data_IF_847116918708
#
_entry.id   IF_847116918708
#
_cell.length_a   1.000
_cell.length_b   1.000
_cell.length_c   1.000
_cell.angle_alpha   90.00
_cell.angle_beta   90.00
_cell.angle_gamma   90.00
#
_symmetry.space_group_name_H-M   'P 1'
#
loop_
_entity.id
_entity.type
_entity.pdbx_description
1 polymer ?
#
# COMPACT_ATOMS: atom_id res chain seq x y z
N UNK A 1 -0.66 -26.08 24.39
CA UNK A 1 0.63 -26.26 24.07
C UNK A 1 0.92 -25.78 22.80
N UNK A 2 1.97 -25.03 22.23
CA UNK A 2 1.78 -23.56 21.29
C UNK A 2 1.80 -24.24 19.88
N UNK A 3 1.19 -23.78 19.05
CA UNK A 3 0.99 -23.40 17.61
C UNK A 3 0.84 -21.86 17.42
N UNK A 4 2.10 -21.51 17.36
CA UNK A 4 2.25 -19.88 16.64
C UNK A 4 2.76 -19.87 15.52
N UNK A 5 1.89 -19.73 14.37
CA UNK A 5 1.92 -19.57 13.31
C UNK A 5 2.66 -18.57 12.87
N UNK A 6 4.49 -18.73 13.18
CA UNK A 6 5.56 -17.72 13.51
C UNK A 6 6.49 -17.85 11.79
N UNK A 7 5.80 -17.54 10.52
CA UNK A 7 5.95 -17.96 9.40
C UNK A 7 5.47 -16.49 8.32
N UNK A 8 6.01 -15.22 9.11
CA UNK A 8 5.59 -13.79 8.91
C UNK A 8 6.70 -12.99 8.82
N UNK A 9 8.06 -13.86 9.18
CA UNK A 9 8.91 -13.14 9.68
C UNK A 9 10.35 -13.67 8.55
N UNK A 10 10.38 -12.86 7.43
CA UNK A 10 11.48 -12.90 6.83
C UNK A 10 11.49 -12.23 5.68
N UNK A 11 12.99 -11.39 5.33
CA UNK A 11 13.24 -10.77 4.42
C UNK A 11 13.39 -9.31 4.03
N UNK A 12 11.85 -8.63 4.25
CA UNK A 12 12.51 -6.83 3.98
C UNK A 12 12.02 -5.67 5.09
N UNK A 13 11.52 -6.57 6.42
CA UNK A 13 11.24 -5.67 7.20
C UNK A 13 12.54 -5.33 8.03
N UNK A 14 13.25 -5.60 7.70
CA UNK A 14 14.52 -5.53 8.66
C UNK A 14 15.47 -4.46 8.32
N UNK A 15 15.35 -3.94 7.16
CA UNK A 15 16.11 -2.35 6.65
C UNK A 15 15.42 -1.20 7.06
N UNK A 16 13.98 -1.17 7.21
CA UNK A 16 13.15 -0.13 7.68
C UNK A 16 13.09 -0.01 9.26
N UNK A 17 12.90 -1.72 9.77
CA UNK A 17 13.02 -1.68 11.14
C UNK A 17 14.83 -1.06 11.79
N UNK A 18 15.36 -1.33 11.52
CA UNK A 18 16.88 -0.85 11.97
C UNK A 18 16.90 0.74 12.44
N UNK A 19 16.21 1.51 11.36
CA UNK A 19 15.68 2.63 11.76
C UNK A 19 15.30 2.89 12.77
N UNK A 20 14.16 2.51 12.97
CA UNK A 20 13.11 2.70 13.83
C UNK A 20 13.18 2.57 15.55
N UNK A 21 13.96 1.49 15.38
CA UNK A 21 14.35 1.13 16.92
C UNK A 21 15.34 1.54 17.98
N UNK A 22 15.61 2.53 17.51
CA UNK A 22 17.37 3.34 18.20
C UNK A 22 17.04 4.91 18.30
N UNK A 23 16.32 5.68 17.85
CA UNK A 23 16.03 6.61 17.96
C UNK A 23 15.04 7.55 19.00
N UNK A 24 15.20 7.71 20.63
CA UNK A 24 14.34 8.35 21.19
C UNK A 24 14.01 9.85 20.71
N UNK A 25 13.32 10.36 20.43
CA UNK A 25 13.28 11.87 20.44
C UNK A 25 13.40 12.22 18.70
N UNK A 26 13.81 11.56 18.01
CA UNK A 26 14.24 11.58 16.50
C UNK A 26 13.53 10.76 15.45
N UNK A 27 12.15 10.13 15.55
CA UNK A 27 11.97 8.75 15.16
C UNK A 27 11.12 10.01 13.36
N UNK A 28 11.00 11.30 13.29
CA UNK A 28 10.49 11.90 12.50
C UNK A 28 11.04 12.29 11.34
N UNK A 29 12.60 12.57 11.77
CA UNK A 29 13.48 13.01 10.95
C UNK A 29 14.15 12.15 10.15
N UNK A 30 14.12 10.51 10.62
CA UNK A 30 14.56 9.80 9.25
C UNK A 30 13.62 9.32 8.39
N UNK A 31 12.19 9.33 9.03
CA UNK A 31 11.13 9.15 8.40
C UNK A 31 11.29 9.86 7.20
N UNK A 32 11.52 11.37 7.04
CA UNK A 32 11.05 12.10 6.18
C UNK A 32 12.53 12.28 5.18
N UNK A 33 13.37 11.90 5.24
CA UNK A 33 14.32 11.05 4.05
C UNK A 33 13.28 11.02 2.95
N UNK A 34 13.27 11.70 1.74
CA UNK A 34 12.87 11.31 0.49
C UNK A 34 13.70 10.34 0.13
N UNK A 35 12.77 8.76 0.06
CA UNK A 35 13.24 7.76 -0.47
C UNK A 35 12.51 8.03 -1.69
N UNK A 36 13.74 8.24 -3.30
CA UNK A 36 13.73 7.92 -4.63
C UNK A 36 11.92 6.61 -5.16
N UNK A 37 12.44 6.00 -4.19
CA UNK A 37 11.29 4.70 -4.46
C UNK A 37 10.20 5.05 -4.54
N UNK A 38 9.33 6.06 -4.30
CA UNK A 38 8.28 7.09 -4.92
C UNK A 38 8.10 7.01 -6.12
N UNK A 39 9.17 7.26 -7.15
CA UNK A 39 9.37 7.51 -8.22
C UNK A 39 9.26 5.90 -9.46
N UNK A 40 9.60 4.74 -8.68
CA UNK A 40 9.90 3.91 -9.37
C UNK A 40 8.35 3.40 -9.65
N UNK A 41 8.12 2.66 -10.73
CA UNK A 41 6.99 1.63 -11.11
C UNK A 41 6.86 0.65 -9.64
N UNK A 42 5.48 0.60 -9.60
CA UNK A 42 4.81 -0.06 -8.51
C UNK A 42 5.15 -1.49 -8.33
N UNK A 43 5.02 -2.18 -9.04
CA UNK A 43 5.90 -3.62 -9.22
C UNK A 43 7.85 -3.77 -8.51
N UNK A 44 8.50 -2.82 -9.09
CA UNK A 44 9.65 -2.44 -8.26
C UNK A 44 9.71 -2.06 -6.45
N UNK A 45 8.91 -0.85 -6.56
CA UNK A 45 8.38 -0.59 -5.32
C UNK A 45 8.33 -1.59 -4.55
N UNK A 46 7.37 -2.42 -4.39
CA UNK A 46 6.78 -3.30 -3.82
C UNK A 46 7.43 -4.39 -3.76
N UNK A 47 8.12 -5.04 -4.74
CA UNK A 47 9.41 -6.08 -5.02
C UNK A 47 10.52 -5.68 -4.35
N UNK A 48 10.88 -4.57 -4.17
CA UNK A 48 11.83 -3.98 -2.85
C UNK A 48 11.10 -4.65 -1.88
N UNK A 49 10.20 -3.89 -1.40
CA UNK A 49 9.62 -4.07 0.16
C UNK A 49 9.41 -5.46 0.09
N UNK A 50 9.66 -6.91 -0.64
CA UNK A 50 8.94 -7.98 -0.59
C UNK A 50 10.58 -8.93 -0.53
N UNK A 51 12.02 -8.06 -0.69
CA UNK A 51 13.15 -8.70 -1.07
C UNK A 51 13.27 -9.02 -2.34
N UNK A 52 12.53 -9.02 -3.26
CA UNK A 52 12.51 -9.65 -4.63
C UNK A 52 13.57 -8.89 -5.42
N UNK A 53 13.91 -7.72 -4.76
CA UNK A 53 15.01 -6.90 -5.25
C UNK A 53 15.43 -6.12 -4.35
N UNK A 54 17.33 -5.81 -4.59
CA UNK A 54 17.69 -4.85 -3.12
C UNK A 54 17.64 -3.27 -3.61
N UNK A 55 17.89 -2.43 -2.88
CA UNK A 55 17.95 -1.43 -3.60
C UNK A 55 18.85 -0.88 -4.02
N UNK A 56 20.17 -1.09 -3.82
CA UNK A 56 21.25 -0.75 -4.70
C UNK A 56 21.16 -1.69 -6.25
N UNK A 57 20.30 -2.38 -6.36
CA UNK A 57 20.54 -3.08 -7.52
C UNK A 57 18.89 -2.36 -8.53
N UNK A 58 18.60 -0.80 -7.76
CA UNK A 58 17.21 -0.33 -8.51
C UNK A 58 17.88 0.83 -9.63
N UNK A 59 19.61 0.72 -9.71
CA UNK A 59 20.06 1.67 -11.22
C UNK A 59 19.64 1.29 -12.51
N UNK A 60 19.13 1.87 -13.16
CA UNK A 60 18.80 1.45 -14.40
C UNK A 60 20.06 0.49 -15.22
N UNK A 61 20.64 0.73 -15.31
CA UNK A 61 21.90 -0.07 -16.01
C UNK A 61 21.57 -1.86 -15.57
N UNK A 62 21.18 -2.04 -13.89
CA UNK A 62 21.28 -3.09 -13.36
C UNK A 62 20.00 -3.86 -13.34
N UNK A 63 18.99 -3.18 -14.12
CA UNK A 63 17.24 -3.25 -14.11
C UNK A 63 17.10 -3.73 -15.63
N UNK A 64 18.34 -3.41 -15.95
CA UNK A 64 17.91 -3.88 -17.74
C UNK A 64 18.67 -5.38 -18.16
N UNK A 65 19.58 -5.82 -17.27
CA UNK A 65 20.28 -6.76 -17.40
C UNK A 65 19.51 -8.04 -17.48
N UNK A 66 20.08 -8.96 -18.42
CA UNK A 66 19.20 -10.09 -18.37
C UNK A 66 19.32 -11.07 -17.40
N UNK A 67 18.38 -11.93 -16.73
CA UNK A 67 18.47 -12.38 -15.47
C UNK A 67 18.97 -13.84 -15.73
N UNK A 68 19.74 -14.40 -14.98
CA UNK A 68 20.03 -16.06 -15.04
C UNK A 68 18.69 -16.45 -14.63
N UNK A 69 18.31 -17.85 -15.23
CA UNK A 69 17.77 -18.74 -14.53
C UNK A 69 17.69 -19.09 -12.96
N UNK A 70 19.19 -19.33 -12.17
CA UNK A 70 19.52 -19.15 -10.67
C UNK A 70 19.02 -18.37 -10.57
N UNK A 71 19.03 -17.22 -10.69
CA UNK A 71 18.50 -15.65 -9.86
C UNK A 71 16.97 -15.75 -10.22
N UNK A 72 16.21 -15.85 -11.35
CA UNK A 72 14.81 -15.98 -11.06
C UNK A 72 14.51 -17.04 -10.08
N UNK A 73 14.99 -18.39 -9.97
CA UNK A 73 14.83 -19.67 -9.12
C UNK A 73 15.01 -19.32 -7.70
N UNK A 74 15.87 -18.12 -7.36
CA UNK A 74 16.47 -18.11 -5.86
C UNK A 74 14.71 -16.91 -5.65
N UNK A 75 14.65 -15.80 -6.22
CA UNK A 75 13.48 -15.02 -6.22
C UNK A 75 12.13 -15.22 -6.24
N UNK A 76 12.03 -16.54 -6.99
CA UNK A 76 10.96 -17.34 -7.07
C UNK A 76 10.55 -17.74 -5.95
N UNK A 77 11.34 -18.51 -5.33
CA UNK A 77 11.43 -19.23 -4.21
C UNK A 77 11.18 -18.67 -2.71
N UNK A 78 11.72 -17.71 -3.19
CA UNK A 78 11.00 -16.13 -1.88
C UNK A 78 9.54 -16.13 -1.78
N UNK A 79 9.48 -15.85 -3.35
CA UNK A 79 7.53 -15.99 -3.53
C UNK A 79 7.01 -16.77 -2.97
N UNK A 80 7.16 -17.87 -2.99
CA UNK A 80 6.68 -19.12 -2.81
C UNK A 80 6.57 -19.51 -1.41
N UNK A 81 7.85 -18.90 -0.87
CA UNK A 81 7.89 -18.88 0.67
C UNK A 81 7.37 -18.33 1.37
N UNK A 82 6.65 -16.46 0.57
CA UNK A 82 6.15 -15.99 1.35
C UNK A 82 4.93 -15.86 1.48
N UNK A 83 4.06 -16.78 0.15
CA UNK A 83 3.38 -17.27 -0.11
C UNK A 83 2.48 -18.43 0.31
N UNK A 84 3.27 -19.05 1.21
CA UNK A 84 3.17 -20.24 2.67
C UNK A 84 3.20 -21.21 1.50
N UNK A 85 3.52 -21.57 0.08
CA UNK A 85 3.43 -22.75 -0.57
C UNK A 85 4.81 -23.85 -0.25
N UNK A 86 5.73 -22.93 0.32
CA UNK A 86 6.74 -23.70 1.15
C UNK A 86 7.86 -23.08 2.03
N UNK A 87 7.90 -24.27 3.17
CA UNK A 87 8.66 -23.97 4.32
C UNK A 87 9.90 -22.81 4.28
N UNK A 88 10.58 -22.93 3.08
CA UNK A 88 12.25 -22.12 3.10
C UNK A 88 11.97 -21.49 1.93
N UNK A 89 13.00 -20.65 1.74
CA UNK A 89 13.38 -20.15 0.64
C UNK A 89 14.16 -20.79 -0.56
N UNK A 90 14.32 -21.84 -0.56
CA UNK A 90 15.78 -22.45 -1.29
C UNK A 90 15.43 -23.05 -2.39
N UNK A 91 16.10 -22.62 -3.32
CA UNK A 91 16.22 -23.30 -4.41
C UNK A 91 15.65 -24.91 -5.03
N UNK A 92 16.46 -25.73 -3.52
CA UNK A 92 16.38 -27.29 -3.62
C UNK A 92 15.06 -27.46 -3.63
N UNK A 93 13.55 -26.59 -3.04
CA UNK A 93 12.85 -26.71 -2.65
C UNK A 93 11.70 -27.11 -4.01
N UNK A 94 11.97 -25.75 -4.77
CA UNK A 94 11.48 -25.83 -6.52
C UNK A 94 11.91 -26.83 -7.36
N UNK A 95 13.25 -27.67 -6.91
CA UNK A 95 13.54 -28.87 -7.70
C UNK A 95 12.68 -29.88 -7.52
N UNK A 96 12.80 -29.91 -6.13
CA UNK A 96 11.72 -31.16 -5.62
C UNK A 96 10.55 -30.96 -5.93
N UNK A 97 9.43 -30.38 -6.07
CA UNK A 97 8.10 -29.75 -6.62
C UNK A 97 8.31 -29.65 -7.77
N UNK A 98 9.47 -29.69 -8.78
CA UNK A 98 9.15 -30.22 -10.28
C UNK A 98 9.00 -28.57 -10.98
N UNK A 99 9.04 -27.66 -9.94
CA UNK A 99 8.71 -26.18 -10.91
C UNK A 99 9.56 -26.01 -11.89
N UNK A 100 10.97 -26.10 -11.21
CA UNK A 100 12.12 -25.62 -12.17
C UNK A 100 12.87 -27.11 -12.52
N UNK A 101 13.73 -27.47 -13.46
CA UNK A 101 14.48 -28.70 -13.89
C UNK A 101 15.65 -28.43 -13.55
N UNK A 102 15.92 -30.21 -13.08
CA UNK A 102 17.23 -30.47 -12.35
C UNK A 102 19.04 -29.81 -12.83
N UNK A 103 18.61 -29.27 -14.25
CA UNK A 103 19.44 -28.00 -14.42
C UNK A 103 18.84 -26.61 -14.54
N UNK A 104 19.06 -25.66 -13.55
CA UNK A 104 19.04 -24.40 -13.20
C UNK A 104 20.14 -24.32 -14.05
N UNK A 105 19.92 -24.18 -15.37
CA UNK A 105 21.37 -23.43 -15.87
C UNK A 105 21.91 -22.84 -16.13
N UNK A 106 23.70 -22.19 -16.25
CA UNK A 106 23.77 -21.12 -16.21
C UNK A 106 23.17 -19.85 -16.93
N UNK A 107 22.23 -20.24 -18.15
CA UNK A 107 21.72 -19.38 -19.32
C UNK A 107 20.51 -17.89 -18.74
N UNK A 108 20.03 -17.48 -19.93
CA UNK A 108 19.25 -16.36 -19.54
C UNK A 108 17.69 -17.17 -19.52
N UNK A 109 16.82 -16.76 -18.85
CA UNK A 109 15.23 -17.08 -18.65
C UNK A 109 14.96 -16.46 -20.00
N UNK A 110 14.01 -16.94 -20.28
CA UNK A 110 13.20 -16.44 -21.81
C UNK A 110 11.84 -16.25 -21.29
N UNK A 111 11.14 -15.14 -21.42
CA UNK A 111 9.65 -14.83 -21.32
C UNK A 111 8.66 -16.47 -21.78
N UNK A 112 8.79 -17.31 -22.72
CA UNK A 112 8.32 -18.68 -22.56
C UNK A 112 8.54 -19.57 -21.15
N UNK A 113 9.54 -19.46 -21.14
CA UNK A 113 10.73 -20.43 -19.75
C UNK A 113 9.45 -19.81 -18.63
N UNK A 114 9.71 -18.83 -18.05
CA UNK A 114 9.15 -17.82 -17.06
C UNK A 114 7.87 -18.07 -17.15
N UNK A 115 7.29 -18.00 -18.03
CA UNK A 115 5.61 -18.49 -17.82
C UNK A 115 4.94 -19.79 -17.77
N UNK A 116 6.01 -20.62 -18.17
CA UNK A 116 5.84 -22.27 -17.92
C UNK A 116 6.05 -22.57 -16.42
N UNK A 117 7.75 -21.39 -16.07
CA UNK A 117 7.82 -21.89 -14.63
C UNK A 117 6.75 -21.47 -13.42
N UNK A 118 6.04 -20.23 -14.13
CA UNK A 118 5.19 -19.67 -13.40
C UNK A 118 4.11 -20.86 -13.16
N UNK A 119 3.45 -21.22 -14.36
CA UNK A 119 2.25 -21.94 -14.79
C UNK A 119 3.10 -23.14 -13.58
N UNK A 120 3.97 -23.93 -13.48
CA UNK A 120 4.03 -24.84 -12.77
C UNK A 120 3.63 -24.57 -11.24
N UNK A 121 4.33 -23.16 -10.65
CA UNK A 121 3.98 -22.63 -9.59
C UNK A 121 2.65 -22.61 -9.18
N UNK A 122 2.09 -22.01 -10.36
CA UNK A 122 0.34 -21.90 -10.08
C UNK A 122 -0.35 -23.68 -10.26
N UNK A 123 0.11 -24.54 -10.60
CA UNK A 123 -0.14 -25.72 -10.38
C UNK A 123 -0.42 -25.99 -9.03
N UNK A 124 1.08 -25.96 -8.42
CA UNK A 124 1.63 -26.00 -6.96
C UNK A 124 0.88 -25.70 -5.64
N UNK A 125 0.41 -24.06 -5.87
CA UNK A 125 -0.14 -23.35 -5.21
C UNK A 125 -1.42 -23.83 -5.20
N UNK A 126 -2.39 -24.09 -6.13
CA UNK A 126 -3.36 -24.55 -6.36
C UNK A 126 -4.09 -26.11 -5.53
N UNK A 127 -2.98 -26.84 -6.10
CA UNK A 127 -2.58 -27.98 -5.21
C UNK A 127 -2.58 -27.97 -3.65
N UNK A 128 -2.53 -26.81 -3.21
CA UNK A 128 -2.56 -26.45 -1.75
C UNK A 128 -3.89 -25.95 -1.65
N UNK A 129 -4.64 -25.67 -2.44
CA UNK A 129 -5.92 -24.83 -2.28
C UNK A 129 -5.96 -23.15 -2.10
N UNK A 130 -4.77 -22.72 -2.78
CA UNK A 130 -4.37 -21.14 -1.72
C UNK A 130 -4.92 -20.13 -3.27
N UNK A 131 -5.35 -20.67 -4.51
CA UNK A 131 -6.09 -20.45 -5.71
C UNK A 131 -6.74 -21.60 -6.42
N UNK A 132 -8.09 -20.60 -7.37
CA UNK A 132 -8.39 -21.44 -8.01
C UNK A 132 -7.91 -21.57 -9.31
N UNK A 133 -7.60 -22.50 -10.14
CA UNK A 133 -7.42 -22.36 -11.51
C UNK A 133 -8.49 -22.74 -12.27
N UNK A 134 -9.70 -23.75 -12.28
CA UNK A 134 -10.72 -24.08 -12.44
C UNK A 134 -10.99 -22.86 -13.55
N UNK A 135 -12.07 -23.07 -15.05
CA UNK A 135 -12.58 -22.48 -15.86
C UNK A 135 -11.59 -21.20 -16.69
N UNK A 136 -10.23 -21.37 -16.35
CA UNK A 136 -9.79 -20.65 -17.16
C UNK A 136 -9.29 -21.16 -17.96
N UNK A 137 -9.15 -20.78 -19.43
CA UNK A 137 -8.78 -21.14 -20.56
C UNK A 137 -7.58 -20.15 -21.39
N UNK A 138 -6.91 -20.42 -21.36
CA UNK A 138 -5.60 -19.81 -22.20
C UNK A 138 -5.78 -19.47 -23.64
N UNK A 139 -5.28 -18.35 -24.09
CA UNK A 139 -4.86 -17.89 -25.37
C UNK A 139 -3.73 -17.81 -25.89
N UNK A 140 -3.94 -18.63 -26.84
CA UNK A 140 -2.17 -17.96 -27.51
C UNK A 140 -1.99 -16.87 -27.82
N UNK A 141 -0.49 -16.69 -27.83
CA UNK A 141 0.47 -15.55 -28.27
C UNK A 141 0.41 -15.95 -29.74
N UNK A 142 0.67 -14.87 -30.47
CA UNK A 142 1.15 -15.44 -32.17
C UNK A 142 2.38 -16.00 -32.71
N UNK A 143 3.13 -15.79 -31.67
CA UNK A 143 4.33 -16.61 -31.39
C UNK A 143 4.28 -17.77 -30.85
N UNK A 144 3.65 -18.00 -29.44
CA UNK A 144 3.76 -18.78 -28.78
C UNK A 144 2.43 -19.74 -28.18
N UNK A 145 2.69 -21.34 -28.97
CA UNK A 145 1.45 -22.12 -28.25
C UNK A 145 1.73 -22.63 -26.93
N UNK A 146 0.25 -22.12 -26.48
CA UNK A 146 0.20 -23.04 -24.88
C UNK A 146 -0.03 -24.19 -25.04
N UNK A 147 1.04 -25.23 -24.07
CA UNK A 147 0.64 -26.55 -23.85
C UNK A 147 -0.51 -26.73 -23.16
N UNK A 148 -1.21 -27.62 -23.87
CA UNK A 148 -2.30 -28.38 -23.11
C UNK A 148 -2.42 -28.53 -21.37
N UNK A 149 -1.40 -29.00 -20.93
CA UNK A 149 -1.02 -29.14 -19.62
C UNK A 149 -0.76 -28.39 -18.77
N UNK A 150 -0.74 -27.00 -19.16
CA UNK A 150 -0.64 -26.02 -18.79
C UNK A 150 -1.81 -24.92 -19.16
N UNK A 151 -2.97 -25.03 -19.78
CA UNK A 151 -3.61 -24.21 -20.42
C UNK A 151 -4.50 -23.77 -19.06
N UNK A 152 -4.88 -24.14 -18.39
CA UNK A 152 -5.83 -23.19 -16.85
C UNK A 152 -4.63 -22.40 -16.04
N UNK A 153 -3.75 -23.02 -15.59
CA UNK A 153 -2.46 -22.47 -14.88
C UNK A 153 -2.29 -20.81 -15.81
N UNK A 154 -1.92 -20.87 -17.23
CA UNK A 154 -1.92 -20.00 -17.92
C UNK A 154 -2.80 -18.92 -17.95
N UNK A 155 -4.27 -19.40 -18.56
CA UNK A 155 -5.07 -19.01 -18.52
C UNK A 155 -5.50 -17.82 -17.17
N UNK A 156 -5.08 -18.71 -15.73
CA UNK A 156 -5.32 -17.63 -14.59
C UNK A 156 -4.02 -16.82 -14.76
N UNK A 157 -2.83 -16.99 -15.23
CA UNK A 157 -1.89 -15.89 -15.31
C UNK A 157 -2.32 -15.09 -15.95
N UNK A 158 -3.07 -14.99 -17.31
CA UNK A 158 -3.56 -13.95 -18.38
C UNK A 158 -5.11 -12.81 -17.79
N UNK A 159 -5.46 -13.86 -17.29
CA UNK A 159 -7.11 -13.34 -16.26
C UNK A 159 -6.18 -12.67 -15.12
N UNK A 160 -5.65 -12.74 -14.53
CA UNK A 160 -5.41 -11.81 -13.10
C UNK A 160 -4.00 -11.05 -13.64
N UNK A 161 -3.82 -10.51 -14.89
CA UNK A 161 -3.03 -9.91 -15.80
C UNK A 161 -1.37 -10.21 -14.84
N UNK A 162 -0.93 -11.27 -14.38
CA UNK A 162 0.41 -11.55 -13.92
C UNK A 162 1.57 -11.85 -15.49
N UNK A 163 0.90 -12.02 -16.44
CA UNK A 163 1.24 -12.23 -18.19
C UNK A 163 0.66 -11.57 -18.41
N UNK A 164 1.45 -10.68 -19.46
CA UNK A 164 0.69 -9.66 -20.66
C UNK A 164 1.65 -10.27 -22.07
N UNK A 165 1.62 -10.12 -22.57
CA UNK A 165 1.88 -10.25 -24.59
C UNK A 165 2.67 -8.72 -25.02
N UNK A 166 2.91 -8.68 -25.83
CA UNK A 166 2.94 -7.39 -26.42
C UNK A 166 1.56 -6.73 -27.08
N UNK A 167 2.01 -5.57 -27.36
CA UNK A 167 0.96 -4.87 -28.09
C UNK A 167 0.61 -5.69 -29.83
N UNK A 168 1.41 -6.31 -30.39
CA UNK A 168 1.45 -6.78 -31.49
C UNK A 168 0.72 -8.27 -31.21
N UNK A 169 0.44 -8.49 -30.07
CA UNK A 169 -0.18 -9.58 -29.99
C UNK A 169 0.69 -10.63 -29.69
N UNK A 170 2.00 -11.07 -29.80
CA UNK A 170 3.54 -11.75 -29.56
C UNK A 170 3.50 -11.87 -28.09
N UNK A 171 4.09 -12.78 -27.23
CA UNK A 171 4.73 -12.98 -26.09
C UNK A 171 5.95 -12.81 -26.07
N UNK A 172 6.70 -12.68 -27.17
CA UNK A 172 8.05 -12.70 -27.60
C UNK A 172 8.94 -13.87 -26.70
N UNK A 173 8.78 -14.77 -27.26
CA UNK A 173 9.26 -16.18 -26.19
C UNK A 173 10.28 -16.44 -26.42
N UNK A 174 11.27 -16.35 -27.61
CA UNK A 174 12.51 -16.11 -27.49
C UNK A 174 13.77 -15.01 -26.59
N UNK A 175 12.69 -14.31 -26.12
CA UNK A 175 13.02 -13.10 -25.80
C UNK A 175 14.05 -13.24 -24.01
N UNK A 176 15.11 -12.86 -23.58
CA UNK A 176 15.62 -13.06 -22.55
C UNK A 176 14.89 -11.78 -21.87
N UNK A 177 14.56 -12.07 -20.52
CA UNK A 177 13.65 -11.46 -19.64
C UNK A 177 15.12 -10.47 -18.65
N UNK A 178 14.40 -9.28 -18.41
CA UNK A 178 15.35 -8.41 -17.64
C UNK A 178 14.83 -8.35 -16.50
N UNK A 179 16.25 -8.32 -15.57
CA UNK A 179 15.60 -8.33 -14.12
C UNK A 179 14.82 -7.62 -13.84
N UNK A 180 14.54 -6.21 -14.03
CA UNK A 180 13.18 -5.37 -14.12
C UNK A 180 11.89 -6.11 -14.48
N UNK A 181 11.83 -7.06 -15.73
CA UNK A 181 10.76 -7.85 -16.16
C UNK A 181 10.46 -8.79 -15.46
N UNK A 182 11.41 -10.07 -14.57
CA UNK A 182 11.30 -10.56 -13.79
C UNK A 182 10.53 -10.29 -12.47
N UNK A 183 11.27 -9.10 -11.17
CA UNK A 183 10.49 -8.42 -10.49
C UNK A 183 8.89 -8.01 -10.86
N UNK A 184 8.89 -7.84 -11.79
CA UNK A 184 7.67 -7.34 -12.30
C UNK A 184 6.43 -8.72 -12.31
N UNK A 185 7.23 -9.89 -13.23
CA UNK A 185 6.78 -11.03 -12.95
C UNK A 185 5.86 -11.96 -11.92
N UNK A 186 7.30 -12.00 -11.10
CA UNK A 186 7.20 -12.45 -9.73
C UNK A 186 6.42 -11.61 -8.51
N UNK A 187 6.00 -10.04 -8.76
CA UNK A 187 5.45 -8.84 -7.71
C UNK A 187 3.91 -9.56 -8.22
N UNK A 188 3.48 -9.36 -9.11
CA UNK A 188 2.18 -9.48 -9.95
C UNK A 188 1.41 -10.92 -9.96
N UNK A 189 2.72 -12.12 -9.80
CA UNK A 189 2.24 -13.44 -9.39
C UNK A 189 1.94 -13.30 -8.06
N UNK A 190 2.70 -12.86 -6.83
CA UNK A 190 2.73 -12.55 -5.47
C UNK A 190 1.25 -12.11 -4.94
N UNK A 191 0.94 -11.27 -5.61
CA UNK A 191 -0.12 -9.98 -5.52
C UNK A 191 -1.80 -11.39 -6.15
N UNK A 192 -1.19 -11.62 -6.95
CA UNK A 192 -2.21 -12.42 -7.87
C UNK A 192 -3.08 -13.13 -6.75
N UNK A 193 -1.94 -14.10 -6.30
CA UNK A 193 -2.32 -15.53 -5.73
C UNK A 193 -2.27 -14.56 -3.66
N UNK A 194 -2.09 -13.65 -3.39
CA UNK A 194 -2.52 -12.98 -2.12
C UNK A 194 -3.90 -12.23 -2.35
N UNK A 195 -3.92 -11.56 -3.27
CA UNK A 195 -5.24 -11.27 -3.13
C UNK A 195 -6.54 -12.33 -3.23
N UNK A 196 -6.49 -13.72 -3.60
CA UNK A 196 -7.17 -14.93 -3.52
C UNK A 196 -7.44 -15.50 -1.79
N UNK A 197 -6.34 -15.56 -1.51
CA UNK A 197 -6.35 -16.08 -0.32
C UNK A 197 -6.92 -14.83 0.51
N UNK A 198 -6.84 -13.62 0.18
CA UNK A 198 -7.18 -12.71 1.07
C UNK A 198 -9.01 -12.76 1.12
N UNK A 199 -9.57 -13.10 -0.09
CA UNK A 199 -10.92 -12.91 -0.61
C UNK A 199 -11.39 -14.17 -0.15
N UNK A 200 -11.19 -15.12 0.22
CA UNK A 200 -10.90 -16.40 0.97
C UNK A 200 -11.19 -16.51 2.85
N UNK A 201 -10.74 -15.09 3.26
CA UNK A 201 -10.83 -14.35 4.73
C UNK A 201 -12.15 -13.58 4.92
N UNK A 202 -12.85 -13.97 5.90
CA UNK A 202 -13.72 -12.64 6.47
C UNK A 202 -13.31 -11.54 6.39
N UNK A 203 -13.59 -10.63 6.31
CA UNK A 203 -13.49 -9.05 5.95
C UNK A 203 -13.59 -8.85 7.55
N UNK A 204 -13.07 -9.36 8.38
CA UNK A 204 -13.57 -8.46 9.90
C UNK A 204 -12.41 -7.74 10.10
N UNK A 205 -11.48 -7.44 9.63
CA UNK A 205 -10.10 -6.75 10.03
C UNK A 205 -9.29 -6.13 8.57
N UNK A 206 -9.51 -4.98 8.80
CA UNK A 206 -8.21 -4.73 7.72
C UNK A 206 -6.92 -5.09 7.49
N UNK A 207 -6.66 -5.26 6.07
CA UNK A 207 -4.86 -6.29 5.97
C UNK A 207 -5.29 -6.04 4.67
N UNK A 208 -3.68 -5.50 4.49
CA UNK A 208 -2.99 -6.00 2.98
C UNK A 208 -2.12 -6.56 2.56
N UNK A 209 -1.83 -6.64 1.53
CA UNK A 209 -1.27 -7.82 0.71
C UNK A 209 0.30 -7.30 1.23
N UNK A 210 0.52 -6.15 1.15
CA UNK A 210 2.55 -6.07 1.50
C UNK A 210 2.35 -5.12 3.20
N UNK A 211 1.62 -5.40 3.59
CA UNK A 211 1.72 -5.05 5.47
C UNK A 211 1.29 -6.49 6.31
N UNK A 212 2.08 -6.67 7.38
CA UNK A 212 2.20 -7.94 8.34
C UNK A 212 0.71 -7.21 9.39
N UNK A 213 0.29 -8.36 9.47
CA UNK A 213 -0.87 -7.74 11.03
C UNK A 213 -0.01 -7.24 12.12
N UNK A 214 1.45 -7.73 12.01
CA UNK A 214 1.92 -7.47 13.31
C UNK A 214 3.56 -6.49 12.24
N UNK A 215 2.90 -5.72 11.76
CA UNK A 215 3.50 -4.53 11.27
C UNK A 215 3.03 -3.45 12.13
N UNK A 216 4.36 -2.45 12.64
CA UNK A 216 4.36 -1.05 13.26
C UNK A 216 2.86 -0.03 12.47
N UNK A 217 2.96 -0.04 11.41
CA UNK A 217 2.21 0.73 10.35
C UNK A 217 0.68 0.28 10.61
N UNK A 218 0.42 -1.09 10.59
CA UNK A 218 -1.38 -1.52 11.52
C UNK A 218 -1.69 -0.74 12.21
N UNK A 219 -1.46 -0.55 13.40
CA UNK A 219 -1.34 0.46 14.26
C UNK A 219 -2.14 2.21 13.96
N UNK A 220 -1.36 2.55 13.36
CA UNK A 220 -1.07 4.07 12.54
C UNK A 220 -2.10 3.88 11.37
N UNK A 221 -2.69 2.66 10.74
CA UNK A 221 -3.74 2.58 9.78
C UNK A 221 -5.24 2.37 10.56
N UNK A 222 -4.82 1.65 11.54
CA UNK A 222 -6.35 1.50 12.29
C UNK A 222 -6.63 2.83 13.14
N UNK A 223 -5.73 3.35 13.43
CA UNK A 223 -5.68 4.71 14.32
C UNK A 223 -6.28 5.64 13.38
N UNK A 224 -5.74 5.69 11.87
CA UNK A 224 -6.33 6.92 10.78
C UNK A 224 -7.51 6.36 10.37
N UNK A 225 -8.21 5.06 10.22
CA UNK A 225 -9.70 4.69 9.88
C UNK A 225 -10.25 5.16 10.97
N UNK A 226 -10.17 5.10 12.29
CA UNK A 226 -10.50 5.21 13.20
C UNK A 226 -11.11 6.73 13.61
N UNK A 227 -9.93 7.24 13.43
CA UNK A 227 -10.14 8.98 12.93
C UNK A 227 -10.81 9.53 11.82
N UNK A 228 -11.47 8.85 10.98
CA UNK A 228 -12.27 8.75 9.56
C UNK A 228 -11.46 9.26 8.44
N UNK A 229 -9.72 9.44 8.59
CA UNK A 229 -8.87 9.72 7.71
C UNK A 229 -8.79 8.87 6.15
N UNK A 230 -9.85 7.22 6.21
CA UNK A 230 -10.07 6.71 5.20
C UNK A 230 -11.75 6.35 4.93
N UNK A 231 -12.47 7.22 5.30
CA UNK A 231 -13.59 7.15 5.28
C UNK A 231 -14.34 6.96 3.56
N UNK A 232 -13.37 8.42 3.24
CA UNK A 232 -13.68 8.62 2.00
C UNK A 232 -13.02 8.01 0.81
N UNK A 233 -12.15 7.82 0.98
CA UNK A 233 -10.85 6.92 0.37
C UNK A 233 -11.12 5.52 -0.08
N UNK A 234 -10.85 4.75 -1.36
CA UNK A 234 -10.96 3.23 -1.42
C UNK A 234 -9.68 2.96 -1.17
N UNK A 235 -9.29 2.41 -0.53
CA UNK A 235 -7.98 1.89 -0.03
C UNK A 235 -7.40 0.04 -0.88
N UNK A 236 -6.43 0.44 -1.53
CA UNK A 236 -6.14 -0.76 -2.58
C UNK A 236 -6.00 -2.08 -1.67
N UNK A 237 -5.50 -3.21 -2.32
CA UNK A 237 -5.48 -4.03 -1.29
C UNK A 237 -4.15 -4.04 -1.12
N UNK A 238 -3.03 -3.65 -1.64
CA UNK A 238 -1.45 -3.22 -1.06
C UNK A 238 -1.80 -1.92 -0.62
N UNK A 239 -0.98 -1.75 0.71
CA UNK A 239 -0.97 -0.12 0.90
C UNK A 239 -0.12 0.91 -0.05
N UNK A 240 1.00 0.24 -0.36
CA UNK A 240 1.97 0.90 -1.20
C UNK A 240 2.47 1.91 -0.39
N UNK A 241 3.32 1.89 1.13
CA UNK A 241 3.49 2.72 1.92
C UNK A 241 4.53 4.17 1.27
N UNK A 242 5.45 3.59 0.47
CA UNK A 242 6.49 4.45 -0.68
C UNK A 242 6.31 5.09 -1.97
N UNK A 243 4.73 4.81 -1.94
CA UNK A 243 3.90 5.62 -3.33
C UNK A 243 3.77 6.57 -2.70
N UNK A 244 3.62 7.86 -3.75
CA UNK A 244 3.40 9.27 -3.58
C UNK A 244 1.92 9.62 -3.14
N UNK A 245 1.29 10.13 -1.93
CA UNK A 245 0.33 10.76 -2.36
C UNK A 245 -0.18 11.62 -3.11
N UNK A 246 -1.15 11.66 -3.74
CA UNK A 246 -2.08 12.85 -4.80
C UNK A 246 -2.60 13.43 -3.66
N UNK A 247 -2.98 14.83 -5.02
CA UNK A 247 -3.48 16.08 -4.04
C UNK A 247 -4.88 15.26 -3.92
N UNK A 248 -5.27 14.76 -4.41
CA UNK A 248 -6.88 14.29 -4.19
C UNK A 248 -7.04 13.25 -3.22
N UNK A 249 -5.81 12.47 -3.03
CA UNK A 249 -6.01 11.28 -1.71
C UNK A 249 -5.65 11.99 -0.58
N UNK A 250 -4.94 13.33 -0.07
CA UNK A 250 -4.93 13.79 1.19
C UNK A 250 -6.27 14.93 1.16
N UNK A 251 -6.94 15.33 0.39
CA UNK A 251 -7.87 15.96 0.18
C UNK A 251 -9.06 15.08 1.04
N UNK A 252 -9.18 13.85 0.41
CA UNK A 252 -10.39 13.02 0.62
C UNK A 252 -9.73 12.56 2.37
N UNK A 253 -8.72 12.49 2.51
CA UNK A 253 -8.44 12.30 4.31
C UNK A 253 -8.67 13.32 4.91
N UNK A 254 -8.46 14.37 4.72
CA UNK A 254 -9.41 15.52 5.21
C UNK A 254 -10.38 15.82 5.58
N UNK A 255 -10.90 15.49 4.18
CA UNK A 255 -12.36 15.64 4.42
C UNK A 255 -13.10 14.07 4.88
N UNK A 256 -12.57 12.81 5.54
CA UNK A 256 -13.02 12.08 5.75
C UNK A 256 -12.96 12.70 7.83
N UNK A 257 -11.42 13.03 7.96
CA UNK A 257 -11.35 13.07 9.32
C UNK A 257 -12.36 14.15 9.97
N UNK A 258 -12.91 15.40 9.18
CA UNK A 258 -13.55 16.31 9.28
C UNK A 258 -15.08 16.14 9.83
N UNK A 259 -15.55 14.78 8.58
CA UNK A 259 -16.52 14.23 8.52
C UNK A 259 -16.92 13.64 9.96
N UNK A 260 -15.89 12.64 10.21
CA UNK A 260 -15.77 11.87 11.30
C UNK A 260 -15.82 12.83 12.68
N UNK A 261 -15.68 13.55 12.93
CA UNK A 261 -15.68 14.76 13.86
C UNK A 261 -16.89 15.44 13.30
N UNK A 262 -17.60 15.41 12.79
CA UNK A 262 -19.02 16.36 12.80
C UNK A 262 -18.52 17.56 12.41
N UNK A 263 -17.81 17.65 11.67
CA UNK A 263 -17.91 19.20 10.64
C UNK A 263 -17.75 19.03 9.55
N UNK A 264 -18.01 20.28 9.57
CA UNK A 264 -17.72 20.94 7.49
C UNK A 264 -16.45 21.19 7.12
N UNK A 265 -15.46 20.75 6.21
CA UNK A 265 -14.34 21.72 5.76
C UNK A 265 -14.70 22.86 5.21
N UNK A 266 -13.85 24.00 5.80
CA UNK A 266 -14.16 25.14 4.94
C UNK A 266 -13.15 24.99 3.27
N UNK A 267 -14.02 24.59 2.31
CA UNK A 267 -13.92 24.83 1.21
C UNK A 267 -12.60 25.43 0.74
N UNK A 268 -12.66 26.94 0.59
CA UNK A 268 -11.58 28.23 1.01
C UNK A 268 -10.45 27.45 1.10
N UNK A 269 -10.51 27.27 2.88
CA UNK A 269 -9.23 26.91 3.18
C UNK A 269 -8.25 26.06 2.58
N UNK A 270 -9.31 24.82 1.79
CA UNK A 270 -8.84 23.36 1.56
C UNK A 270 -8.22 23.99 0.44
N UNK A 271 -8.76 24.96 -0.67
CA UNK A 271 -8.51 25.04 -1.99
C UNK A 271 -6.98 25.87 -1.78
N UNK A 272 -6.77 26.62 -1.25
CA UNK A 272 -5.74 27.62 -0.16
C UNK A 272 -4.63 27.02 -0.47
N UNK A 273 -4.43 25.68 0.41
CA UNK A 273 -3.97 24.84 0.84
C UNK A 273 -3.02 24.40 -0.43
N UNK A 274 -4.00 23.87 -1.41
CA UNK A 274 -3.91 23.03 -2.58
C UNK A 274 -3.51 24.23 -3.74
N UNK A 275 -3.45 25.28 -3.77
CA UNK A 275 -3.73 26.41 -4.77
C UNK A 275 -2.62 26.43 -6.29
N UNK A 276 -1.35 25.64 -5.86
CA UNK A 276 -0.62 25.57 -6.70
C UNK A 276 -0.27 24.06 -7.31
N UNK A 277 -1.36 23.74 -7.28
CA UNK A 277 -0.93 21.89 -7.24
C UNK A 277 -2.70 21.81 -8.25
N UNK A 278 -2.55 20.83 -9.05
CA UNK A 278 -3.81 20.09 -9.22
C UNK A 278 -4.12 18.67 -9.02
N UNK A 279 -5.79 18.19 -9.12
CA UNK A 279 -5.86 17.27 -8.45
C UNK A 279 -5.17 15.99 -8.69
N UNK A 280 -4.61 15.54 -9.73
CA UNK A 280 -3.85 14.84 -10.34
C UNK A 280 -2.27 14.77 -10.21
N UNK A 281 -2.02 15.90 -9.84
CA UNK A 281 -0.18 16.20 -8.84
C UNK A 281 -0.23 15.45 -7.67
N UNK A 282 1.02 15.12 -7.63
CA UNK A 282 1.60 14.55 -5.99
C UNK A 282 1.50 15.60 -4.54
N UNK A 283 0.75 15.54 -3.92
CA UNK A 283 1.45 16.13 -2.74
C UNK A 283 2.51 16.47 -2.26
N UNK A 284 2.92 17.99 -2.30
CA UNK A 284 4.01 18.21 -1.60
C UNK A 284 4.24 17.85 0.05
N UNK A 285 5.45 18.28 0.43
CA UNK A 285 5.48 18.56 2.20
C UNK A 285 5.23 19.57 2.37
N UNK A 286 4.93 20.80 2.08
CA UNK A 286 4.31 22.18 2.42
C UNK A 286 2.59 21.34 2.17
N UNK A 287 2.18 21.60 1.55
CA UNK A 287 0.81 20.88 1.32
C UNK A 287 0.65 20.26 2.68
N UNK A 288 1.59 19.02 2.78
CA UNK A 288 1.26 18.17 4.45
C UNK A 288 1.38 19.27 5.33
N UNK A 289 2.19 19.86 5.67
CA UNK A 289 2.21 20.84 6.99
C UNK A 289 0.96 22.04 7.23
N UNK A 290 0.60 22.57 6.20
CA UNK A 290 -0.84 23.09 6.13
C UNK A 290 -2.08 22.28 6.31
N UNK A 291 -2.23 20.98 5.89
CA UNK A 291 -3.26 20.16 6.05
C UNK A 291 -3.55 19.62 7.32
N UNK A 292 -1.83 19.80 8.09
CA UNK A 292 -1.55 19.02 9.59
C UNK A 292 -2.10 20.29 10.23
N UNK A 293 -1.60 21.77 9.72
CA UNK A 293 -1.89 22.50 10.91
C UNK A 293 -3.79 22.93 10.45
N UNK A 294 -4.26 22.75 9.45
CA UNK A 294 -5.68 23.06 9.63
C UNK A 294 -6.37 22.22 10.32
N UNK A 295 -5.68 20.59 10.88
CA UNK A 295 -6.44 19.78 11.61
C UNK A 295 -6.37 20.72 13.02
N UNK A 296 -5.31 21.18 13.35
CA UNK A 296 -4.68 21.50 14.94
C UNK A 296 -5.57 22.80 14.72
N UNK A 297 -5.58 23.77 14.54
CA UNK A 297 -6.07 24.75 14.22
C UNK A 297 -7.47 24.66 14.31
N UNK A 298 -8.15 23.64 14.16
CA UNK A 298 -9.56 23.30 14.28
C UNK A 298 -10.37 22.19 15.43
N UNK A 299 -9.45 21.54 15.81
CA UNK A 299 -9.32 20.53 16.83
C UNK A 299 -8.64 20.72 18.04
N UNK A 300 -7.67 21.45 18.13
CA UNK A 300 -6.58 21.59 18.99
C UNK A 300 -6.22 23.24 19.51
N UNK A 301 -6.51 24.13 18.74
CA UNK A 301 -6.12 25.46 18.84
C UNK A 301 -5.95 26.21 20.53
N UNK A 302 -6.79 25.54 21.31
CA UNK A 302 -6.62 25.95 22.69
C UNK A 302 -4.99 24.96 23.48
N UNK A 303 -4.53 23.89 22.90
CA UNK A 303 -3.63 23.09 22.95
C UNK A 303 -2.44 23.48 22.17
N UNK A 304 -2.33 24.89 21.13
CA UNK A 304 -1.05 24.83 20.36
C UNK A 304 -0.44 26.30 21.44
N UNK A 305 1.05 25.75 21.12
CA UNK A 305 2.35 26.29 21.44
C UNK A 305 2.89 26.89 20.38
N UNK A 306 3.03 27.72 20.15
CA UNK A 306 4.35 28.05 19.02
C UNK A 306 5.81 27.51 19.37
N UNK A 307 6.46 26.82 18.69
CA UNK A 307 7.85 26.29 19.04
C UNK A 307 8.94 26.93 17.98
N UNK A 308 9.74 27.90 18.33
CA UNK A 308 10.97 28.29 17.25
C UNK A 308 11.44 27.06 16.92
N UNK A 309 11.71 26.99 15.39
CA UNK A 309 12.42 26.31 14.77
C UNK A 309 12.55 26.74 13.48
N UNK A 310 14.10 26.71 13.09
CA UNK A 310 14.47 27.47 12.14
C UNK A 310 14.82 26.20 11.21
N UNK A 311 14.02 26.72 9.62
CA UNK A 311 14.63 26.11 8.37
C UNK A 311 15.67 27.40 7.89
N UNK A 312 16.13 25.93 7.22
CA UNK A 312 17.70 26.76 5.84
C UNK A 312 16.98 27.60 4.54
N UNK A 313 15.74 26.88 4.25
CA UNK A 313 15.21 27.04 3.09
C UNK A 313 13.45 27.48 3.38
N UNK A 314 13.42 28.11 4.52
CA UNK A 314 11.91 28.13 4.46
C UNK A 314 12.14 29.62 5.13
N UNK A 315 11.30 31.15 4.78
CA UNK A 315 11.26 32.29 5.00
C UNK A 315 9.98 32.77 5.56
N UNK A 316 9.90 33.56 6.23
CA UNK A 316 8.70 34.21 7.07
C UNK A 316 7.42 34.38 6.11
N UNK A 317 7.81 34.22 4.71
CA UNK A 317 6.58 35.06 3.91
C UNK A 317 6.26 33.91 2.97
N UNK A 318 6.64 32.43 3.42
CA UNK A 318 6.26 31.77 2.84
C UNK A 318 5.24 30.99 4.04
N UNK A 319 3.79 30.44 3.26
CA UNK A 319 2.54 30.23 3.83
C UNK A 319 2.72 28.83 4.84
N UNK A 320 3.56 28.08 4.90
CA UNK A 320 4.17 27.02 5.40
C UNK A 320 4.91 27.51 6.91
N UNK A 321 5.30 28.80 6.76
CA UNK A 321 6.14 29.39 7.66
C UNK A 321 5.49 29.25 9.38
N UNK A 322 4.73 29.90 9.30
CA UNK A 322 3.70 29.50 10.50
C UNK A 322 3.19 28.04 11.27
N UNK A 323 2.52 27.25 10.33
CA UNK A 323 2.05 26.11 10.27
C UNK A 323 3.72 24.90 10.41
N UNK A 324 5.02 25.60 10.44
CA UNK A 324 6.12 24.64 11.02
C UNK A 324 6.35 25.10 12.29
N UNK A 325 5.83 25.75 12.92
CA UNK A 325 5.75 27.01 14.32
C UNK A 325 4.90 25.95 15.16
N UNK A 326 3.70 25.61 14.69
CA UNK A 326 2.13 25.33 15.66
C UNK A 326 2.64 23.62 15.45
N UNK A 327 3.57 22.82 14.42
CA UNK A 327 3.59 21.22 14.13
C UNK A 327 5.16 21.66 15.33
N UNK A 328 5.81 22.51 15.56
CA UNK A 328 7.07 21.89 16.76
C UNK A 328 6.56 22.28 17.98
N UNK A 329 5.24 22.82 17.85
CA UNK A 329 4.27 23.14 19.28
C UNK A 329 3.85 21.71 19.89
N UNK A 330 3.70 21.12 18.90
CA UNK A 330 2.84 19.69 19.04
C UNK A 330 3.87 18.38 19.42
N UNK A 331 5.24 19.03 18.99
CA UNK A 331 6.18 18.00 19.11
C UNK A 331 6.83 17.66 17.87
N UNK A 332 6.28 17.91 16.50
CA UNK A 332 6.31 17.30 15.04
C UNK A 332 7.40 18.53 14.60
N UNK A 333 8.82 18.19 14.36
CA UNK A 333 9.20 19.05 13.17
C UNK A 333 9.45 18.06 11.72
N UNK A 334 9.38 18.95 11.11
CA UNK A 334 9.12 18.21 9.84
C UNK A 334 10.64 18.41 9.27
N UNK A 335 10.89 18.01 7.45
CA UNK A 335 12.18 17.93 6.88
C UNK A 335 12.93 17.05 6.91
N UNK A 336 14.61 17.05 7.14
CA UNK A 336 15.55 16.43 7.13
C UNK A 336 16.39 17.13 8.58
N UNK A 337 17.18 16.19 8.87
CA UNK A 337 17.86 16.41 9.96
C UNK A 337 18.66 17.42 9.84
N UNK A 338 19.49 17.85 9.11
CA UNK A 338 20.14 19.19 8.85
C UNK A 338 19.40 20.27 8.76
N UNK A 339 18.18 20.77 9.28
CA UNK A 339 17.55 21.78 9.21
C UNK A 339 16.93 22.34 7.68
N UNK A 340 16.97 21.41 7.19
CA UNK A 340 16.33 21.76 5.24
C UNK A 340 14.84 21.13 5.65
N UNK A 341 14.08 21.66 5.51
CA UNK A 341 12.45 21.59 5.09
C UNK A 341 12.04 20.94 3.51
N UNK A 342 12.34 21.16 3.30
CA UNK A 342 12.24 20.53 1.36
C UNK A 342 11.27 20.62 1.13
N UNK A 343 10.40 22.12 1.10
CA UNK A 343 8.81 21.91 1.26
C UNK A 343 8.03 21.49 -0.71
N UNK A 344 9.31 21.72 -1.24
CA UNK A 344 8.83 20.91 -2.67
C UNK A 344 8.64 19.48 -2.52
N UNK A 345 9.09 18.84 -2.15
CA UNK A 345 9.12 17.44 -2.36
C UNK A 345 8.08 16.44 -2.13
N UNK A 346 7.60 15.65 -3.25
CA UNK A 346 6.63 15.02 -2.90
C UNK A 346 6.55 13.70 -1.55
N UNK A 347 5.78 13.86 -0.98
CA UNK A 347 5.63 13.06 0.05
C UNK A 347 5.00 11.29 -0.02
N UNK A 348 5.47 10.56 0.57
CA UNK A 348 4.86 9.31 0.55
C UNK A 348 3.78 9.06 1.39
N UNK A 349 2.76 8.07 1.42
CA UNK A 349 1.59 7.42 1.92
C UNK A 349 2.45 7.19 3.22
N UNK A 350 3.90 6.60 3.69
CA UNK A 350 4.05 6.20 5.24
C UNK A 350 4.34 7.60 5.84
N UNK A 351 4.37 8.62 5.25
CA UNK A 351 5.00 10.18 5.53
C UNK A 351 3.64 10.14 5.97
N UNK A 352 2.55 10.96 5.02
CA UNK A 352 1.71 11.36 5.33
C UNK A 352 0.82 10.09 6.66
N UNK A 353 0.43 9.06 6.75
CA UNK A 353 0.05 8.11 7.51
C UNK A 353 0.60 8.52 9.28
N UNK A 354 1.75 8.63 9.01
CA UNK A 354 2.95 8.56 10.64
C UNK A 354 2.36 10.34 10.71
N UNK A 355 2.45 10.85 10.39
CA UNK A 355 2.39 12.83 10.73
C UNK A 355 0.87 12.51 10.85
N UNK A 356 0.04 11.98 10.21
CA UNK A 356 -1.38 12.53 10.48
C UNK A 356 -1.63 11.83 11.57
N UNK A 357 -1.46 10.41 11.70
CA UNK A 357 -1.65 10.07 12.95
C UNK A 357 -1.62 11.00 14.16
N UNK A 358 0.13 11.58 14.54
CA UNK A 358 0.20 12.31 15.79
C UNK A 358 -0.37 13.31 15.34
N UNK A 359 -0.75 13.78 14.46
CA UNK A 359 -1.41 15.21 14.57
C UNK A 359 -2.91 14.78 15.24
N UNK A 360 -3.77 13.87 14.84
CA UNK A 360 -4.98 13.30 15.66
C UNK A 360 -5.07 12.65 16.68
N UNK A 361 -3.76 11.93 16.98
CA UNK A 361 -3.99 11.88 18.42
C UNK A 361 -3.16 13.09 19.57
N UNK A 362 -2.77 14.41 18.97
CA UNK A 362 -2.33 15.36 19.62
C UNK A 362 -3.96 15.68 19.53
N UNK A 363 -4.81 16.16 18.58
CA UNK A 363 -5.92 16.44 18.75
C UNK A 363 -6.57 15.87 18.85
N UNK A 364 -6.62 14.82 19.88
CA UNK A 364 -7.81 14.03 20.77
C UNK A 364 -9.00 13.45 19.43
N UNK A 365 -9.06 13.41 18.35
CA UNK A 365 -10.20 13.37 17.57
C UNK A 365 -10.55 11.92 17.25
N UNK A 366 -9.71 10.55 18.00
CA UNK A 366 -9.58 9.56 18.15
C UNK A 366 -10.40 9.18 19.46
N UNK A 367 -10.35 10.64 20.28
CA UNK A 367 -11.36 9.76 21.61
C UNK A 367 -12.46 8.68 21.00
N UNK A 368 -12.69 7.61 22.12
CA UNK A 368 -12.90 6.61 21.72
C UNK A 368 -14.65 6.42 21.86
N UNK A 369 -14.95 5.99 20.46
CA UNK A 369 -16.60 5.92 20.70
C UNK A 369 -16.49 4.67 21.97
N UNK A 370 -16.95 4.83 23.15
CA UNK A 370 -17.48 3.86 24.15
C UNK A 370 -17.29 2.46 23.33
N UNK A 371 -16.24 1.33 23.73
CA UNK A 371 -16.38 0.28 23.57
C UNK A 371 -17.53 -0.33 24.23
N UNK A 372 -18.32 -0.17 23.15
CA UNK A 372 -19.57 -1.15 23.70
C UNK A 372 -19.34 -2.32 23.24
N UNK A 373 -18.41 -3.05 23.88
CA UNK A 373 -18.36 -4.37 23.88
C UNK A 373 -19.68 -5.08 23.01
N UNK A 374 -19.33 -6.02 22.18
CA UNK A 374 -20.31 -6.46 21.57
C UNK A 374 -21.59 -6.86 22.35
N UNK A 375 -22.57 -5.54 22.75
CA UNK A 375 -23.56 -5.97 23.58
C UNK A 375 -24.73 -6.50 23.08
N UNK A 376 -25.17 -7.93 22.96
CA UNK A 376 -26.38 -8.14 21.95
C UNK A 376 -28.01 -6.32 22.35
N UNK A 377 -27.69 -6.65 21.00
CA UNK A 377 -29.07 -5.28 20.75
C UNK A 377 -30.46 -5.33 21.96
N UNK A 378 -29.93 -4.31 22.34
CA UNK A 378 -31.65 -4.33 23.42
C UNK A 378 -32.76 -3.43 22.99
N UNK A 379 -34.10 -3.90 23.10
CA UNK A 379 -34.84 -3.16 22.82
C UNK A 379 -34.82 -1.49 22.56
N UNK A 380 -34.40 -0.42 23.01
CA UNK A 380 -34.14 0.81 22.37
C UNK A 380 -33.24 0.83 21.14
N UNK A 381 -32.58 0.10 20.96
CA UNK A 381 -31.52 -0.01 19.78
C UNK A 381 -32.35 -0.33 18.51
N UNK A 382 -33.30 -1.22 18.30
CA UNK A 382 -34.62 -2.01 18.26
C UNK A 382 -35.36 -0.45 17.42
N UNK A 383 -35.77 0.25 18.05
CA UNK A 383 -36.39 0.78 18.55
C UNK A 383 -36.01 2.63 17.72
N UNK A 384 -34.75 2.66 17.83
CA UNK A 384 -33.87 3.48 17.50
C UNK A 384 -33.80 3.30 15.79
N UNK A 385 -33.14 1.92 15.66
CA UNK A 385 -33.50 1.29 14.05
C UNK A 385 -34.98 1.48 13.45
N UNK A 386 -35.67 1.46 13.38
CA UNK A 386 -37.09 1.42 12.98
C UNK A 386 -37.50 2.84 13.28
N UNK A 387 -37.20 3.43 13.99
CA UNK A 387 -37.12 5.15 13.70
C UNK A 387 -36.43 5.51 12.74
N UNK A 388 -35.35 5.16 12.32
CA UNK A 388 -34.47 5.58 11.27
C UNK A 388 -35.04 4.72 9.79
N UNK A 389 -35.14 4.09 10.25
CA UNK A 389 -36.03 3.19 8.49
C UNK A 389 -37.28 4.23 8.11
N UNK A 390 -37.77 4.51 9.30
CA UNK A 390 -39.35 5.26 8.73
C UNK A 390 -39.16 7.07 8.54
N UNK A 391 -38.20 7.07 8.86
CA UNK A 391 -37.82 8.98 8.85
C UNK A 391 -36.52 8.73 7.14
N UNK A 392 -36.10 7.47 6.72
CA UNK A 392 -35.68 7.18 5.65
C UNK A 392 -36.74 6.82 4.53
N UNK A 393 -37.63 6.46 5.09
CA UNK A 393 -38.61 5.97 4.22
C UNK A 393 -39.90 6.98 4.20
N UNK A 394 -39.89 7.60 4.00
CA UNK A 394 -40.08 9.39 4.42
C UNK A 394 -39.35 10.57 3.89
N UNK A 395 -38.32 10.35 3.60
CA UNK A 395 -37.51 11.16 2.91
C UNK A 395 -37.66 10.24 1.60
N UNK A 396 -37.45 9.41 1.15
CA UNK A 396 -37.73 8.97 -0.34
C UNK A 396 -39.12 9.46 -1.01
N UNK A 397 -40.20 9.41 0.17
CA UNK A 397 -42.02 9.78 -0.17
C UNK A 397 -41.99 10.84 -0.51
N UNK A 398 -41.22 11.72 0.50
CA UNK A 398 -40.74 13.24 -0.12
C UNK A 398 -40.26 13.54 -1.17
N UNK A 399 -39.24 12.67 -2.04
CA UNK A 399 -38.36 13.51 -2.93
C UNK A 399 -39.49 12.06 -4.05
N UNK A 400 -39.64 11.35 -3.82
CA UNK A 400 -40.95 10.71 -5.00
C UNK A 400 -42.26 11.81 -5.44
N UNK A 401 -42.24 12.50 -4.03
CA UNK A 401 -43.73 12.99 -4.40
C UNK A 401 -43.42 14.50 -4.93
N UNK A 402 -42.26 15.02 -5.22
CA UNK A 402 -41.28 15.99 -5.27
C UNK A 402 -41.12 16.16 -6.71
N UNK A 403 -40.95 14.66 -7.33
CA UNK A 403 -40.43 14.45 -8.67
C UNK A 403 -41.82 14.16 -9.41
N UNK A 404 -43.22 14.64 -9.06
CA UNK A 404 -44.55 14.41 -9.02
C UNK A 404 -45.05 15.57 -10.12
N UNK A 405 -44.63 16.93 -9.57
CA UNK A 405 -45.09 18.15 -9.90
C UNK A 405 -44.58 18.56 -11.16
#
# INVERSE_FOLDING_TARGET
>A
MKQANNYFVTGALLTILAIALLGGSSLISTVLASNNLGRLPRELRLGCELGLISAEHLKTATLDRKITAKSFAERLSLTMMLLGAQESAEVSELLRTSIIASKAGSGNMSRASTIETLARAAIIISGKDLINLSENSAKNYRDYKVAEKYSNAIGWLQTKYVVRGYPDGSLGKTRNLTTREAVFFLYRFYEAVSSEMMSKRPAEKLSFIDIPLSHPMMEIIENLTQGGAFDKLILRPSFDGDSFVSVADLTEMLNGVFARAGKEIDQVRLKTIFSDSSSDSFTKRRHLALALEYILDEFARDRLSAKKVDYRDVSIEQPEFESLLKLAGCGLVLGYGDGRFAGDESITWYEAAKLLNEVIKFAAITSAAEDKGDRLAVKSDIEALKALIRAKKDRVHQILRAKKR
#
